data_IF_905384242689
#
_entry.id   IF_905384242689
#
_cell.length_a   1.000
_cell.length_b   1.000
_cell.length_c   1.000
_cell.angle_alpha   90.00
_cell.angle_beta   90.00
_cell.angle_gamma   90.00
#
_symmetry.space_group_name_H-M   'P 1'
#
loop_
_entity.id
_entity.type
_entity.pdbx_description
1 polymer ?
#
# COMPACT_ATOMS: atom_id res chain seq x y z
N UNK A 1 -6.27 3.86 9.45
CA UNK A 1 -7.28 3.33 9.06
C UNK A 1 -8.27 4.33 7.66
N UNK A 2 -9.10 5.61 7.81
CA UNK A 2 -9.68 6.02 6.79
C UNK A 2 -8.83 6.54 5.42
N UNK A 3 -7.58 6.93 5.06
CA UNK A 3 -6.62 7.21 4.69
C UNK A 3 -6.56 5.70 3.73
N UNK A 4 -6.14 4.73 4.27
CA UNK A 4 -6.08 3.43 3.59
C UNK A 4 -7.07 2.77 2.38
N UNK A 5 -8.53 2.85 3.98
CA UNK A 5 -9.75 2.25 2.93
C UNK A 5 -9.84 3.09 1.77
N UNK A 6 -10.23 4.64 2.01
CA UNK A 6 -9.62 5.31 0.72
C UNK A 6 -9.05 4.97 -0.54
N UNK A 7 -7.59 4.68 -0.20
CA UNK A 7 -6.98 4.22 -1.07
C UNK A 7 -7.16 2.58 -1.56
N UNK A 8 -7.42 2.07 -0.80
CA UNK A 8 -7.40 0.88 -1.34
C UNK A 8 -9.04 1.00 -2.17
N UNK A 9 -10.07 1.51 -1.61
CA UNK A 9 -11.34 1.31 -2.65
C UNK A 9 -10.71 2.34 -4.22
N UNK A 10 -9.92 3.44 -3.88
CA UNK A 10 -9.73 3.74 -5.34
C UNK A 10 -8.85 3.33 -6.07
N UNK A 11 -7.97 2.54 -5.61
CA UNK A 11 -7.26 1.36 -6.65
C UNK A 11 -8.20 0.32 -6.78
N UNK A 12 -8.94 -0.12 -6.05
CA UNK A 12 -9.53 -0.90 -6.75
C UNK A 12 -10.73 -1.01 -8.17
N UNK A 13 -10.89 0.16 -7.62
CA UNK A 13 -12.37 1.14 -8.61
C UNK A 13 -11.57 1.43 -9.93
N UNK A 14 -10.42 1.83 -10.07
CA UNK A 14 -8.88 1.98 -10.94
C UNK A 14 -8.74 0.37 -11.75
N UNK A 15 -8.62 -0.52 -10.70
CA UNK A 15 -8.60 -1.88 -11.43
C UNK A 15 -9.59 -2.54 -12.39
N UNK A 16 -10.69 -2.33 -11.83
CA UNK A 16 -12.10 -2.15 -12.54
C UNK A 16 -12.32 -1.51 -14.29
N UNK A 17 -11.38 -0.86 -13.75
CA UNK A 17 -11.65 0.76 -15.02
C UNK A 17 -10.54 -0.17 -15.91
N UNK A 18 -9.19 0.02 -15.42
CA UNK A 18 -8.37 -0.53 -16.44
C UNK A 18 -8.72 -1.90 -16.99
N UNK A 19 -9.14 -2.58 -16.54
CA UNK A 19 -9.61 -4.19 -17.00
C UNK A 19 -8.46 -5.12 -16.58
N UNK A 20 -8.12 -4.86 -15.29
CA UNK A 20 -7.09 -5.63 -14.54
C UNK A 20 -7.17 -7.19 -14.86
N UNK A 21 -5.51 -8.32 -14.79
CA UNK A 21 -5.83 -9.53 -15.43
C UNK A 21 -5.96 -10.21 -13.87
N UNK A 22 -5.92 -11.76 -14.15
CA UNK A 22 -6.45 -12.49 -12.72
C UNK A 22 -5.05 -11.65 -11.89
N UNK A 23 -4.20 -12.06 -12.58
CA UNK A 23 -2.50 -12.02 -11.97
C UNK A 23 -2.49 -10.83 -11.06
N UNK A 24 -3.12 -9.71 -11.44
CA UNK A 24 -2.25 -8.04 -11.27
C UNK A 24 -3.99 -7.93 -10.33
N UNK A 25 -4.64 -8.66 -10.34
CA UNK A 25 -5.92 -8.56 -9.27
C UNK A 25 -5.17 -9.49 -8.31
N UNK A 26 -4.62 -10.25 -8.15
CA UNK A 26 -4.03 -11.22 -7.34
C UNK A 26 -2.99 -10.24 -6.05
N UNK A 27 -1.96 -9.51 -6.76
CA UNK A 27 -1.40 -8.52 -6.27
C UNK A 27 -1.71 -7.89 -5.50
N UNK A 28 -2.53 -7.10 -6.19
CA UNK A 28 -3.33 -5.96 -5.40
C UNK A 28 -4.15 -6.06 -4.55
N UNK A 29 -5.19 -7.61 -3.91
CA UNK A 29 -5.66 -7.96 -2.99
C UNK A 29 -4.50 -8.03 -1.91
N UNK A 30 -3.41 -8.63 -2.17
CA UNK A 30 -2.73 -9.30 -1.59
C UNK A 30 -1.66 -7.92 -0.95
N UNK A 31 -1.58 -6.79 -1.64
CA UNK A 31 -0.91 -5.70 -1.08
C UNK A 31 -2.09 -4.53 -0.36
N UNK A 32 -3.56 -5.04 -0.53
CA UNK A 32 -4.29 -4.00 0.07
C UNK A 32 -4.05 -5.05 1.68
N UNK A 33 -4.57 -6.01 1.67
CA UNK A 33 -4.61 -6.64 2.87
C UNK A 33 -3.19 -6.38 3.40
N UNK A 34 -2.08 -6.54 3.06
CA UNK A 34 -1.05 -6.21 3.89
C UNK A 34 -0.83 -5.18 4.33
N UNK A 35 -1.34 -4.50 3.91
CA UNK A 35 -1.08 -2.48 4.20
C UNK A 35 -2.36 -3.05 5.92
N UNK A 36 -3.52 -3.56 5.85
CA UNK A 36 -4.35 -3.25 6.65
C UNK A 36 -3.59 -3.93 7.67
N UNK A 37 -2.83 -5.81 7.62
CA UNK A 37 -2.35 -6.34 8.56
C UNK A 37 -1.34 -5.78 9.72
N UNK A 38 -0.62 -4.66 8.41
CA UNK A 38 0.73 -4.24 9.41
C UNK A 38 -0.15 -2.89 10.40
N UNK A 39 -0.98 -2.17 9.84
CA UNK A 39 -1.77 -1.34 10.70
C UNK A 39 -2.81 -2.00 11.94
N UNK A 40 -3.50 -3.19 11.63
CA UNK A 40 -3.66 -4.47 13.00
C UNK A 40 -2.76 -4.35 13.62
N UNK A 41 -1.99 -4.88 13.42
CA UNK A 41 -0.66 -5.08 14.25
C UNK A 41 0.04 -4.34 14.85
N UNK A 42 -0.23 -2.72 14.50
CA UNK A 42 0.46 -1.38 15.16
C UNK A 42 -0.57 -1.57 16.06
N UNK A 43 -2.25 -1.28 15.64
CA UNK A 43 -2.97 -1.33 17.03
C UNK A 43 -2.89 -2.00 17.95
N UNK A 44 -2.56 -3.13 17.71
CA UNK A 44 -2.81 -4.24 18.79
C UNK A 44 -0.99 -4.05 19.50
N UNK A 45 -0.09 -3.80 19.12
CA UNK A 45 0.92 -3.59 19.46
C UNK A 45 0.65 -2.47 20.77
N UNK A 46 0.26 -1.01 20.45
CA UNK A 46 -0.02 -0.25 20.45
C UNK A 46 -0.95 -0.62 22.12
N UNK A 47 -1.89 -1.53 22.02
CA UNK A 47 -2.83 -1.93 23.46
C UNK A 47 -2.19 -2.42 24.19
N UNK A 48 -1.25 -3.67 23.76
CA UNK A 48 -0.80 -4.76 24.47
C UNK A 48 0.57 -3.65 25.50
N UNK A 49 0.51 -2.60 24.34
CA UNK A 49 2.12 -1.78 25.73
C UNK A 49 1.36 -0.63 26.27
N UNK A 50 -0.10 -0.15 26.20
CA UNK A 50 -0.72 0.02 26.98
C UNK A 50 -1.65 -0.32 28.13
N UNK A 51 -2.05 -1.36 27.77
CA UNK A 51 -2.06 -2.43 28.98
C UNK A 51 -0.73 -2.81 30.03
N UNK A 52 0.39 -3.42 29.48
CA UNK A 52 1.47 -3.56 30.46
C UNK A 52 1.93 -1.82 31.31
N UNK A 53 1.92 -0.88 30.31
CA UNK A 53 2.34 0.66 31.22
C UNK A 53 1.12 1.30 32.29
N UNK A 54 0.04 0.22 32.25
CA UNK A 54 -1.37 1.08 32.69
C UNK A 54 -1.40 2.71 32.70
N UNK A 55 -1.40 2.88 30.80
CA UNK A 55 -1.38 4.09 30.54
C UNK A 55 -0.25 5.21 30.97
N UNK A 56 0.82 4.89 31.59
CA UNK A 56 1.83 5.61 32.38
C UNK A 56 3.06 6.16 30.77
N UNK A 57 3.38 7.20 31.29
CA UNK A 57 4.29 7.47 29.67
C UNK A 57 5.97 6.27 30.54
N UNK A 58 6.25 5.38 29.62
CA UNK A 58 7.80 4.96 29.76
C UNK A 58 8.44 4.99 28.23
N UNK A 59 9.89 5.35 28.36
CA UNK A 59 10.55 5.69 27.31
C UNK A 59 10.42 4.66 26.49
N UNK A 60 10.74 3.72 26.87
CA UNK A 60 10.55 2.61 25.67
C UNK A 60 9.51 1.74 25.10
N UNK A 61 8.20 2.23 25.92
CA UNK A 61 7.25 2.39 25.45
C UNK A 61 6.87 2.96 24.30
N UNK A 62 7.44 4.24 24.08
CA UNK A 62 7.39 5.01 23.06
C UNK A 62 8.04 4.52 22.02
N UNK A 63 8.98 4.02 22.12
CA UNK A 63 10.15 2.69 21.25
C UNK A 63 9.36 2.26 20.61
N UNK A 64 8.47 1.34 21.67
CA UNK A 64 7.99 0.50 20.49
C UNK A 64 6.67 0.70 19.76
N UNK A 65 6.61 2.02 20.05
CA UNK A 65 5.09 2.68 19.46
C UNK A 65 5.61 2.80 18.31
N UNK A 66 6.71 3.57 18.22
CA UNK A 66 7.37 4.63 17.46
C UNK A 66 8.01 3.15 16.50
N UNK A 67 8.47 1.88 16.73
CA UNK A 67 8.63 1.16 15.74
C UNK A 67 7.47 0.32 15.25
N UNK A 68 6.33 0.35 15.84
CA UNK A 68 4.76 -0.48 15.11
C UNK A 68 4.47 0.61 13.77
N UNK A 69 4.85 2.26 14.53
CA UNK A 69 4.56 2.83 13.01
C UNK A 69 5.01 2.83 12.11
N UNK A 70 6.09 2.62 12.60
CA UNK A 70 7.73 2.25 11.34
C UNK A 70 7.34 1.22 10.33
N UNK A 71 6.43 -0.06 10.96
CA UNK A 71 6.25 -1.34 10.06
C UNK A 71 4.92 -0.60 9.20
N UNK A 72 4.10 0.21 9.27
CA UNK A 72 3.06 0.72 8.80
C UNK A 72 3.07 1.65 7.80
N UNK A 73 3.97 2.43 8.16
CA UNK A 73 4.63 3.24 6.76
C UNK A 73 5.73 2.66 5.24
N UNK A 74 6.73 1.47 5.95
CA UNK A 74 7.24 0.89 5.15
C UNK A 74 6.39 -0.64 4.59
N UNK A 75 4.95 -0.81 4.82
CA UNK A 75 4.20 -1.48 4.39
C UNK A 75 3.27 -0.84 3.47
N UNK A 76 2.99 0.53 3.65
CA UNK A 76 2.05 1.58 3.22
C UNK A 76 3.13 1.70 1.32
N UNK A 77 4.46 1.84 1.91
CA UNK A 77 5.69 2.89 0.88
C UNK A 77 5.97 1.47 -0.38
N UNK A 78 5.65 -0.03 0.21
CA UNK A 78 6.00 -1.43 -0.24
C UNK A 78 4.59 -1.41 -1.41
N UNK A 79 3.65 -1.13 -0.31
CA UNK A 79 1.87 -1.01 -1.40
C UNK A 79 2.19 -0.23 -2.77
N UNK A 80 2.32 1.15 -2.21
CA UNK A 80 2.55 2.20 -3.71
C UNK A 80 3.76 1.84 -5.10
N UNK A 81 5.49 0.79 -4.55
CA UNK A 81 5.61 0.16 -5.49
C UNK A 81 5.12 -1.01 -6.14
N UNK A 82 4.30 -1.74 -5.47
CA UNK A 82 3.25 -2.23 -6.19
C UNK A 82 2.57 -2.25 -6.60
N UNK A 83 1.91 -0.93 -6.61
CA UNK A 83 0.60 -0.37 -7.05
C UNK A 83 0.70 -0.02 -8.31
N UNK A 84 2.17 0.95 -8.22
CA UNK A 84 3.09 1.81 -9.53
C UNK A 84 3.41 0.64 -10.40
N UNK A 85 3.86 -0.85 -10.22
CA UNK A 85 4.07 -1.54 -11.20
C UNK A 85 2.55 -2.36 -11.84
N UNK A 86 1.30 -2.49 -11.17
CA UNK A 86 0.14 -2.73 -11.76
C UNK A 86 -0.36 -1.90 -12.69
N UNK A 87 -0.24 -0.81 -12.10
CA UNK A 87 -0.95 0.23 -13.12
C UNK A 87 -0.15 1.06 -14.48
N UNK A 88 1.54 1.03 -13.92
CA UNK A 88 2.16 1.50 -14.88
C UNK A 88 2.02 0.92 -16.42
N UNK A 89 1.92 -0.36 -16.83
CA UNK A 89 1.74 -0.39 -18.20
C UNK A 89 -0.09 -0.19 -18.70
N UNK A 90 -0.64 -0.09 -17.94
CA UNK A 90 -1.93 0.19 -18.26
C UNK A 90 -1.97 2.02 -18.62
N UNK A 91 -1.47 2.42 -17.79
CA UNK A 91 -1.51 4.15 -17.95
C UNK A 91 -0.57 4.53 -19.27
N UNK A 92 1.07 3.94 -19.48
CA UNK A 92 1.55 3.81 -20.59
C UNK A 92 0.59 3.78 -21.70
N UNK A 93 -0.16 2.38 -21.86
CA UNK A 93 -1.22 2.10 -22.68
C UNK A 93 -2.11 3.55 -23.29
N UNK A 94 -2.73 3.56 -22.06
CA UNK A 94 -3.73 4.83 -22.61
C UNK A 94 -3.10 6.37 -22.66
N UNK A 95 -1.66 6.48 -22.05
CA UNK A 95 -0.94 7.73 -22.76
C UNK A 95 -0.26 8.12 -24.54
N UNK A 96 -0.29 6.66 -24.44
CA UNK A 96 0.13 6.64 -26.02
C UNK A 96 1.47 5.94 -25.81
N UNK A 97 2.41 6.22 -24.90
CA UNK A 97 4.04 5.95 -25.08
C UNK A 97 4.46 4.66 -25.06
N UNK A 98 3.80 3.80 -25.46
CA UNK A 98 4.30 2.71 -26.00
C UNK A 98 4.24 2.66 -27.31
N UNK A 99 3.43 3.09 -28.23
CA UNK A 99 3.55 3.54 -29.51
C UNK A 99 4.51 4.64 -30.39
N UNK A 100 4.66 5.71 -29.98
CA UNK A 100 5.49 6.58 -29.62
C UNK A 100 6.73 6.53 -29.55
N UNK A 101 7.56 5.78 -28.38
CA UNK A 101 9.03 5.29 -28.66
C UNK A 101 9.28 4.33 -29.58
N UNK A 102 8.59 3.58 -29.90
CA UNK A 102 8.76 2.68 -31.17
C UNK A 102 8.39 2.86 -32.41
N UNK A 103 7.80 3.78 -32.90
CA UNK A 103 7.81 4.53 -33.92
C UNK A 103 8.65 5.60 -34.23
N UNK A 104 9.38 6.27 -32.71
CA UNK A 104 10.35 7.02 -33.02
C UNK A 104 12.11 6.22 -32.96
N UNK A 105 12.10 4.92 -32.98
CA UNK A 105 12.92 4.31 -33.07
C UNK A 105 13.11 3.49 -34.34
N UNK A 106 12.20 3.67 -34.64
CA UNK A 106 11.89 3.09 -36.46
C UNK A 106 11.82 3.86 -37.58
N UNK A 107 12.39 5.14 -37.46
CA UNK A 107 12.32 6.12 -38.27
C UNK A 107 13.67 6.72 -38.22
#
# INVERSE_FOLDING_TARGET
MRLHLFCATVFILAGVYFGLSRSEWIWLIIVIFWVFYCEFLNTAIELIVDLIVEKKYHPIAGLAKDVGGGIVDLAMFMGLIVVAFIFQPHIWHQLGWSTQLVATLLH
#
